data_IF_400578089962
#
_entry.id   IF_400578089962
#
_cell.length_a   1.000
_cell.length_b   1.000
_cell.length_c   1.000
_cell.angle_alpha   90.00
_cell.angle_beta   90.00
_cell.angle_gamma   90.00
#
_symmetry.space_group_name_H-M   'P 1'
#
loop_
_entity.id
_entity.type
_entity.pdbx_description
1 polymer ?
#
# COMPACT_ATOMS: atom_id res chain seq x y z
N UNK A 1 0.93 -18.97 0.23
CA UNK A 1 0.79 -17.57 1.03
C UNK A 1 1.30 -17.73 2.34
N UNK A 2 1.97 -16.70 3.21
CA UNK A 2 2.08 -17.02 4.71
C UNK A 2 0.54 -16.08 5.06
N UNK A 3 -0.61 -16.64 5.09
CA UNK A 3 -1.60 -16.00 6.07
C UNK A 3 -1.16 -16.03 7.51
N UNK A 4 -0.77 -15.12 7.70
CA UNK A 4 -0.63 -14.68 9.38
C UNK A 4 -1.60 -14.66 9.98
N UNK A 5 -1.35 -14.77 11.36
CA UNK A 5 -2.91 -14.52 12.22
C UNK A 5 -3.55 -13.58 12.07
N UNK A 6 -2.34 -11.93 11.76
CA UNK A 6 -2.26 -10.86 12.06
C UNK A 6 -2.93 -10.60 10.16
N UNK A 7 -3.53 -9.04 11.11
CA UNK A 7 -3.56 -8.18 9.82
C UNK A 7 -2.43 -7.46 9.04
N UNK A 8 -1.68 -8.00 7.92
CA UNK A 8 -0.93 -6.99 7.15
C UNK A 8 -1.18 -5.85 7.48
N UNK A 9 -0.32 -4.54 7.55
CA UNK A 9 -0.36 -3.19 7.93
C UNK A 9 -0.28 -2.66 6.54
N UNK A 10 -1.53 -1.41 6.13
CA UNK A 10 -1.65 -1.11 4.83
C UNK A 10 -0.73 0.15 4.71
N UNK A 11 -0.22 -0.38 3.18
CA UNK A 11 1.05 0.66 2.67
C UNK A 11 0.86 2.17 3.61
N UNK A 12 0.05 2.72 3.45
CA UNK A 12 -0.24 4.45 4.07
C UNK A 12 0.42 4.46 5.10
N UNK A 13 -0.09 3.76 6.53
CA UNK A 13 0.34 3.51 7.67
C UNK A 13 1.90 3.26 8.05
N UNK A 14 2.24 2.58 7.18
CA UNK A 14 3.74 2.40 7.08
C UNK A 14 4.14 3.46 6.44
N UNK A 15 3.76 3.95 5.09
CA UNK A 15 4.11 5.42 4.66
C UNK A 15 3.87 6.48 6.24
N UNK A 16 3.34 6.71 6.90
CA UNK A 16 2.83 7.74 7.69
C UNK A 16 4.12 7.24 8.79
N UNK A 17 3.86 6.05 9.62
CA UNK A 17 5.18 5.91 10.83
C UNK A 17 6.62 5.75 10.19
N UNK A 18 7.06 5.39 9.19
CA UNK A 18 8.55 4.99 9.06
C UNK A 18 8.88 6.57 8.12
N UNK A 19 8.49 7.12 7.36
CA UNK A 19 8.37 8.50 6.45
C UNK A 19 8.48 9.19 7.23
N UNK A 20 6.92 9.94 7.03
CA UNK A 20 6.41 11.29 7.22
C UNK A 20 6.51 11.95 8.67
N UNK A 21 6.30 10.67 9.70
CA UNK A 21 6.68 11.25 11.49
C UNK A 21 8.17 11.27 11.28
N UNK A 22 9.22 10.56 11.23
CA UNK A 22 10.47 10.82 11.36
C UNK A 22 11.20 11.63 10.58
N UNK A 23 10.73 12.42 9.43
CA UNK A 23 10.92 13.33 8.75
C UNK A 23 10.67 14.66 8.92
N UNK A 24 9.41 14.53 10.00
CA UNK A 24 8.50 15.85 9.88
C UNK A 24 8.14 16.36 8.34
N UNK A 25 7.55 15.35 7.38
CA UNK A 25 7.13 15.66 6.49
C UNK A 25 5.23 15.84 6.48
N UNK A 26 4.58 17.01 6.12
CA UNK A 26 3.21 17.15 6.04
C UNK A 26 2.82 16.40 4.88
N UNK A 27 1.81 16.09 4.72
CA UNK A 27 0.88 15.32 3.47
C UNK A 27 0.97 16.47 2.18
N UNK A 28 1.36 17.90 2.20
CA UNK A 28 1.67 18.41 1.06
C UNK A 28 2.89 18.89 0.82
N UNK A 29 3.81 18.72 1.81
CA UNK A 29 5.64 18.30 1.35
C UNK A 29 5.67 17.35 0.31
N UNK A 30 4.88 16.20 1.16
CA UNK A 30 4.96 14.63 0.05
C UNK A 30 4.27 14.69 -1.20
N UNK A 31 3.00 15.70 -1.14
CA UNK A 31 2.71 15.95 -2.29
C UNK A 31 3.07 16.84 -3.56
N UNK A 32 3.93 17.46 -3.20
CA UNK A 32 4.67 18.53 -4.04
C UNK A 32 5.87 17.52 -4.42
N UNK A 33 6.29 17.06 -3.62
CA UNK A 33 7.45 15.80 -4.09
C UNK A 33 7.52 14.73 -4.66
N UNK A 34 6.50 14.13 -4.44
CA UNK A 34 5.53 13.27 -5.58
C UNK A 34 5.49 13.60 -6.85
N UNK A 35 4.98 15.04 -7.23
CA UNK A 35 4.06 15.55 -8.43
C UNK A 35 2.73 15.45 -8.25
N UNK A 36 1.55 14.87 -7.34
CA UNK A 36 0.61 14.61 -7.40
C UNK A 36 -0.62 15.57 -6.58
N UNK A 37 -1.73 14.71 -6.48
CA UNK A 37 -2.66 15.72 -5.71
C UNK A 37 -2.41 16.08 -3.91
N UNK A 38 -2.20 16.56 -3.37
CA UNK A 38 -2.33 16.10 -1.85
C UNK A 38 -3.69 15.39 -2.00
N UNK A 39 -4.68 15.69 -2.31
CA UNK A 39 -5.85 14.63 -1.70
C UNK A 39 -5.44 13.13 -2.10
N UNK A 40 -4.70 13.10 -3.41
CA UNK A 40 -3.97 11.64 -3.38
C UNK A 40 -3.27 11.10 -2.19
N UNK A 41 -2.37 11.67 -2.18
CA UNK A 41 -1.21 11.65 -0.88
C UNK A 41 -2.19 11.50 0.43
N UNK A 42 -3.39 12.08 0.69
CA UNK A 42 -4.24 12.12 2.33
C UNK A 42 -5.02 10.64 1.84
N UNK A 43 -5.31 10.42 1.16
CA UNK A 43 -6.08 9.15 0.41
C UNK A 43 -5.21 7.75 1.04
N UNK A 44 -4.04 7.29 0.43
CA UNK A 44 -3.04 6.73 0.90
C UNK A 44 -2.40 6.99 2.29
N UNK A 45 -2.20 7.82 2.85
CA UNK A 45 -1.28 7.97 4.32
C UNK A 45 -2.63 8.01 5.36
N UNK A 46 -4.18 7.98 4.90
CA UNK A 46 -5.50 8.23 5.99
C UNK A 46 -5.86 6.24 5.52
N UNK A 47 -5.28 5.59 4.91
CA UNK A 47 -5.26 3.78 4.77
C UNK A 47 -6.51 4.27 4.04
N UNK A 48 -7.22 4.96 3.21
CA UNK A 48 -8.39 4.54 2.50
C UNK A 48 -8.13 4.62 0.52
N UNK A 49 -6.68 4.81 0.56
CA UNK A 49 -6.73 4.52 -0.70
C UNK A 49 -5.73 3.96 -1.24
N UNK A 50 -5.36 3.33 -2.02
CA UNK A 50 -4.23 2.07 -2.39
C UNK A 50 -2.76 2.96 -3.11
N UNK A 51 -2.14 2.04 -3.03
CA UNK A 51 -0.70 2.81 -3.46
C UNK A 51 -0.70 1.82 -5.03
N UNK A 52 -1.05 2.69 -6.15
CA UNK A 52 -0.49 2.15 -7.47
C UNK A 52 0.63 1.96 -7.86
N UNK A 53 1.08 1.36 -9.17
CA UNK A 53 2.08 1.38 -9.71
C UNK A 53 2.73 2.39 -10.08
N UNK A 54 2.51 3.37 -10.33
CA UNK A 54 2.64 5.25 -10.73
C UNK A 54 2.88 5.73 -9.09
N UNK A 55 2.23 5.09 -8.19
CA UNK A 55 2.48 5.92 -6.92
C UNK A 55 3.68 4.94 -6.31
N UNK A 56 4.06 3.75 -6.64
CA UNK A 56 4.85 3.17 -5.81
C UNK A 56 6.26 3.68 -6.97
N UNK A 57 6.32 3.93 -7.87
CA UNK A 57 7.46 4.41 -8.54
C UNK A 57 8.07 5.64 -7.97
N UNK A 58 6.70 6.68 -7.54
CA UNK A 58 6.89 7.90 -7.29
C UNK A 58 7.36 8.01 -5.81
N UNK A 59 6.55 7.18 -4.72
CA UNK A 59 7.61 6.70 -3.37
C UNK A 59 9.31 6.73 -3.54
N UNK A 60 9.03 5.35 -4.17
CA UNK A 60 10.70 4.45 -4.80
C UNK A 60 11.66 5.51 -4.66
N UNK A 61 11.47 6.45 -5.56
CA UNK A 61 11.76 7.93 -6.20
C UNK A 61 12.25 8.90 -4.90
N UNK A 62 11.10 9.01 -4.01
CA UNK A 62 11.32 9.98 -3.36
C UNK A 62 12.04 9.52 -2.12
N UNK A 63 12.22 8.61 -1.54
CA UNK A 63 12.84 7.88 -0.30
C UNK A 63 13.75 7.10 -1.08
N UNK A 64 14.37 6.83 -1.77
CA UNK A 64 15.57 5.18 -2.18
C UNK A 64 15.45 4.24 -1.38
N UNK A 65 14.06 4.01 -1.97
CA UNK A 65 13.73 2.58 -2.06
C UNK A 65 13.01 1.99 -3.43
N UNK A 66 12.47 0.61 -3.20
CA UNK A 66 12.33 0.26 -4.39
C UNK A 66 10.45 0.21 -4.72
N UNK A 67 10.14 -0.10 -5.80
CA UNK A 67 8.52 0.02 -6.56
C UNK A 67 7.77 -1.20 -5.44
N UNK A 68 8.62 -1.79 -5.49
CA UNK A 68 8.03 -3.55 -5.26
C UNK A 68 8.34 -3.74 -3.54
N UNK A 69 8.88 -3.01 -3.10
CA UNK A 69 8.42 -2.96 -1.54
C UNK A 69 7.30 -2.24 -1.17
N UNK A 70 6.49 -1.24 -2.06
CA UNK A 70 5.33 -0.30 -2.01
C UNK A 70 3.98 -1.46 -2.72
N UNK A 71 4.47 -2.03 -3.74
CA UNK A 71 3.83 -3.01 -4.64
C UNK A 71 3.67 -3.95 -3.28
N UNK A 72 4.39 -4.71 -2.87
CA UNK A 72 4.25 -6.29 -1.73
C UNK A 72 3.51 -5.75 -1.06
N UNK A 73 3.40 -4.76 -0.14
CA UNK A 73 2.70 -4.02 0.83
C UNK A 73 1.49 -3.99 0.90
N UNK A 74 0.94 -3.34 -0.65
CA UNK A 74 -0.43 -3.30 -1.43
C UNK A 74 -1.08 -4.25 -1.45
N UNK A 75 0.09 -5.53 -2.10
CA UNK A 75 -1.14 -6.79 -2.02
C UNK A 75 -1.01 -7.78 -1.10
N UNK A 76 -0.17 -7.71 -0.34
CA UNK A 76 -0.21 -8.46 0.97
C UNK A 76 -1.35 -7.99 1.47
N UNK A 77 -1.52 -6.67 1.78
CA UNK A 77 -2.68 -5.42 2.34
C UNK A 77 -4.42 -6.36 1.80
N UNK A 78 -4.28 -6.26 0.46
CA UNK A 78 -5.66 -6.60 -0.74
C UNK A 78 -5.69 -7.77 -0.67
N UNK A 79 -4.66 -8.84 -0.76
CA UNK A 79 -4.78 -10.06 -0.63
C UNK A 79 -5.68 -10.80 0.68
N UNK A 80 -4.92 -10.12 1.42
CA UNK A 80 -5.69 -10.89 3.03
C UNK A 80 -6.90 -10.28 3.59
N UNK A 81 -7.54 -8.63 2.95
CA UNK A 81 -8.86 -8.21 2.87
C UNK A 81 -9.44 -9.23 1.96
N UNK A 82 -9.36 -9.11 0.76
CA UNK A 82 -10.20 -10.24 0.01
C UNK A 82 -10.74 -11.72 0.16
N UNK A 83 -9.55 -12.44 1.01
CA UNK A 83 -9.64 -13.68 1.23
C UNK A 83 -10.57 -13.98 2.74
N UNK A 84 -11.00 -12.69 2.96
CA UNK A 84 -12.19 -12.22 4.54
C UNK A 84 -13.01 -11.93 3.95
N UNK A 85 -12.79 -10.87 3.31
CA UNK A 85 -14.32 -10.12 2.76
C UNK A 85 -15.73 -10.88 1.52
N UNK A 86 -14.62 -11.93 0.77
CA UNK A 86 -15.38 -12.99 -0.22
C UNK A 86 -14.76 -14.45 0.15
N UNK A 87 -15.92 -15.30 0.11
CA UNK A 87 -15.79 -16.73 0.29
C UNK A 87 -15.86 -17.67 -0.94
N UNK A 88 -16.12 -16.84 -2.35
CA UNK A 88 -16.16 -17.11 -3.43
C UNK A 88 -15.30 -17.88 -3.94
N UNK A 89 -13.98 -17.68 -4.08
CA UNK A 89 -12.72 -18.08 -4.45
C UNK A 89 -12.51 -19.43 -3.32
N UNK A 90 -12.82 -19.59 -2.50
CA UNK A 90 -12.53 -21.14 -2.05
C UNK A 90 -13.57 -22.49 -2.36
N UNK A 91 -14.41 -22.14 -3.94
CA UNK A 91 -15.38 -23.02 -3.91
C UNK A 91 -14.46 -23.22 -5.75
N UNK A 92 -13.55 -22.75 -6.14
CA UNK A 92 -13.17 -22.44 -7.38
C UNK A 92 -12.40 -23.39 -7.82
N UNK A 93 -12.38 -24.66 -8.34
CA UNK A 93 -11.82 -25.82 -8.69
C UNK A 93 -10.56 -25.42 -9.24
N UNK A 94 -10.04 -26.21 -9.70
CA UNK A 94 -8.32 -26.13 -9.92
C UNK A 94 -8.56 -26.65 -11.66
N UNK A 95 -8.28 -25.87 -12.42
CA UNK A 95 -8.63 -25.83 -14.68
C UNK A 95 -7.52 -26.88 -14.48
N UNK A 96 -7.03 -26.96 -14.01
CA UNK A 96 -5.78 -28.37 -14.29
C UNK A 96 -5.19 -29.16 -13.10
N UNK A 97 -5.88 -30.45 -12.86
CA UNK A 97 -4.86 -31.20 -11.65
C UNK A 97 -4.35 -32.46 -12.51
#
# INVERSE_FOLDING_TARGET
MRTGKRAPSHPGGILRRQHLEPLGLTVADLARALGVSRKTVSKVVNERGSVSADMALRLSQAFGTTPELWLNLQRNYDLWHAAKGSKGWRRVEPVAA
#
